data_IF_098081074008
#
_entry.id   IF_098081074008
#
_cell.length_a   1.000
_cell.length_b   1.000
_cell.length_c   1.000
_cell.angle_alpha   90.00
_cell.angle_beta   90.00
_cell.angle_gamma   90.00
#
_symmetry.space_group_name_H-M   'P 1'
#
loop_
_entity.id
_entity.type
_entity.pdbx_description
1 polymer ?
#
# COMPACT_ATOMS: atom_id res chain seq x y z
N UNK A 1 0.60 17.06 -7.14
CA UNK A 1 0.38 15.58 -7.95
C UNK A 1 -0.61 15.01 -8.29
N UNK A 2 -0.94 14.83 -8.98
CA UNK A 2 -2.94 14.17 -9.28
C UNK A 2 -2.77 12.51 -8.96
N UNK A 3 -4.02 12.19 -8.66
CA UNK A 3 -4.22 10.83 -8.90
C UNK A 3 -4.04 10.01 -9.83
N UNK A 4 -3.47 8.96 -10.15
CA UNK A 4 -2.91 8.22 -11.18
C UNK A 4 -4.14 7.43 -11.43
N UNK A 5 -4.92 7.54 -12.85
CA UNK A 5 -5.67 6.61 -13.26
C UNK A 5 -5.38 5.20 -13.45
N UNK A 6 -5.30 4.16 -13.19
CA UNK A 6 -5.06 2.51 -13.51
C UNK A 6 -6.12 2.36 -14.51
N UNK A 7 -7.33 2.06 -13.73
CA UNK A 7 -8.55 2.26 -14.64
C UNK A 7 -9.53 2.83 -14.09
N UNK A 8 -11.17 2.24 -14.11
CA UNK A 8 -12.17 3.33 -13.55
C UNK A 8 -12.27 3.47 -11.70
N UNK A 9 -12.05 1.86 -11.97
CA UNK A 9 -12.32 1.50 -10.16
C UNK A 9 -10.75 1.46 -9.07
N UNK A 10 -9.65 1.15 -10.37
CA UNK A 10 -8.25 1.66 -9.11
C UNK A 10 -7.76 2.51 -9.86
N UNK A 11 -6.90 3.42 -8.55
CA UNK A 11 -6.75 5.03 -8.67
C UNK A 11 -5.29 5.03 -7.78
N UNK A 12 -4.05 5.01 -8.50
CA UNK A 12 -2.95 5.37 -7.58
C UNK A 12 -3.17 6.88 -6.80
N UNK A 13 -2.30 6.68 -5.70
CA UNK A 13 -3.08 7.70 -4.80
C UNK A 13 -1.18 8.11 -3.95
N UNK A 14 -0.49 7.26 -4.32
CA UNK A 14 1.09 7.52 -3.59
C UNK A 14 1.56 8.65 -4.16
N UNK A 15 2.78 8.58 -3.74
CA UNK A 15 3.27 10.27 -3.91
C UNK A 15 5.15 9.95 -4.22
N UNK A 16 5.53 10.52 -4.89
CA UNK A 16 7.27 11.16 -5.90
C UNK A 16 7.54 11.47 -4.86
N UNK A 17 8.58 11.15 -4.06
CA UNK A 17 9.58 12.02 -3.02
C UNK A 17 10.72 12.32 -3.41
N UNK A 18 10.66 13.59 -4.50
CA UNK A 18 11.83 14.14 -5.13
C UNK A 18 12.99 14.66 -4.04
N UNK A 19 12.71 15.06 -2.98
CA UNK A 19 13.04 15.40 -2.04
C UNK A 19 14.39 14.56 -1.06
N UNK A 20 14.56 13.67 -1.15
CA UNK A 20 15.20 12.35 -0.51
C UNK A 20 16.53 12.41 -1.22
N UNK A 21 17.32 12.49 -0.65
CA UNK A 21 18.78 11.34 -1.14
C UNK A 21 19.59 10.17 -0.68
N UNK A 22 18.96 9.67 0.26
CA UNK A 22 18.84 9.08 1.09
C UNK A 22 18.05 7.80 1.76
N UNK A 23 17.49 6.87 0.64
CA UNK A 23 16.34 6.10 1.21
C UNK A 23 16.57 4.80 2.17
N UNK A 24 16.18 4.88 3.10
CA UNK A 24 16.65 4.13 4.95
C UNK A 24 18.03 4.57 5.56
N UNK A 25 18.22 5.92 5.37
CA UNK A 25 20.22 6.64 5.34
C UNK A 25 20.61 5.78 4.96
N UNK A 26 20.58 5.00 4.12
CA UNK A 26 21.81 3.58 3.54
C UNK A 26 21.87 3.76 1.80
N UNK A 27 20.62 4.28 1.12
CA UNK A 27 20.95 3.82 -0.44
C UNK A 27 20.64 5.39 -0.99
N UNK A 28 21.42 6.08 -1.56
CA UNK A 28 21.63 7.07 -2.72
C UNK A 28 20.11 6.75 -3.48
N UNK A 29 19.51 7.57 -3.31
CA UNK A 29 18.15 7.96 -4.41
C UNK A 29 18.02 9.28 -5.10
N UNK A 30 19.16 9.14 -5.98
CA UNK A 30 19.90 10.34 -7.02
C UNK A 30 18.01 11.10 -7.51
N UNK A 31 17.32 10.45 -7.73
CA UNK A 31 16.25 10.58 -8.34
C UNK A 31 14.94 10.49 -7.70
N UNK A 32 15.04 10.58 -6.23
CA UNK A 32 13.77 10.79 -5.44
C UNK A 32 13.29 8.65 -5.90
N UNK A 33 12.19 9.04 -4.74
CA UNK A 33 11.76 7.36 -4.62
C UNK A 33 9.96 7.59 -4.62
N UNK A 34 9.16 6.64 -5.22
CA UNK A 34 7.91 6.43 -5.60
C UNK A 34 7.61 5.59 -4.22
N UNK A 35 6.60 6.52 -3.29
CA UNK A 35 5.94 5.61 -2.07
C UNK A 35 4.28 5.61 -3.21
N UNK A 36 4.12 3.47 -2.90
CA UNK A 36 2.96 3.53 -3.50
C UNK A 36 1.77 3.34 -2.81
N UNK A 37 0.52 3.55 -2.86
CA UNK A 37 -0.77 3.15 -2.68
C UNK A 37 -1.45 3.91 -3.49
N UNK A 38 -2.39 2.63 -3.03
CA UNK A 38 -3.70 2.50 -4.29
C UNK A 38 -5.14 2.83 -3.29
N UNK A 39 -6.38 2.89 -4.35
CA UNK A 39 -7.50 2.88 -3.91
C UNK A 39 -8.32 2.33 -5.12
N UNK A 40 -9.20 1.10 -4.54
CA UNK A 40 -10.44 0.22 -4.93
C UNK A 40 -11.57 0.68 -5.03
N UNK A 41 -12.07 1.55 -5.71
CA UNK A 41 -13.50 1.94 -5.58
C UNK A 41 -14.72 0.83 -6.43
N UNK A 42 -15.37 0.36 -5.11
CA UNK A 42 -16.24 -0.66 -5.26
C UNK A 42 -17.54 -0.70 -4.37
N UNK A 43 -18.16 -1.69 -4.37
CA UNK A 43 -19.42 -1.56 -3.31
C UNK A 43 -18.66 -1.39 -2.05
N UNK A 44 -17.70 -2.23 -1.52
CA UNK A 44 -16.69 -1.54 -0.65
C UNK A 44 -15.09 -0.99 -1.26
N UNK A 45 -15.19 0.08 -0.50
CA UNK A 45 -14.04 0.86 -0.74
C UNK A 45 -12.40 -0.11 -0.22
N UNK A 46 -11.85 -0.39 -0.52
CA UNK A 46 -10.19 -0.39 -0.53
C UNK A 46 -8.88 0.44 -0.56
N UNK A 47 -8.40 0.85 0.40
CA UNK A 47 -7.00 1.52 0.46
C UNK A 47 -5.80 0.21 0.45
N UNK A 48 -4.70 0.58 -0.29
CA UNK A 48 -3.50 -0.52 -0.25
C UNK A 48 -2.63 0.11 0.19
N UNK A 49 -2.06 -0.14 1.28
CA UNK A 49 -0.84 0.39 2.12
C UNK A 49 -0.83 1.69 1.66
N UNK A 50 0.14 2.31 2.74
CA UNK A 50 0.43 4.20 2.79
C UNK A 50 1.71 4.26 2.52
N UNK A 51 2.16 5.11 3.11
CA UNK A 51 3.46 6.03 2.76
C UNK A 51 4.13 6.78 3.74
N UNK A 52 5.31 6.34 3.21
CA UNK A 52 6.09 7.07 4.31
C UNK A 52 5.41 8.27 4.90
N UNK A 53 6.11 8.51 6.40
CA UNK A 53 5.65 9.73 7.21
C UNK A 53 6.08 11.30 6.65
N UNK A 54 7.60 11.11 5.59
CA UNK A 54 7.43 12.25 4.84
C UNK A 54 6.51 12.65 4.26
N UNK A 55 5.62 11.74 3.35
CA UNK A 55 4.55 11.98 2.34
C UNK A 55 3.36 11.98 3.02
N UNK A 56 3.08 12.37 4.25
CA UNK A 56 1.79 12.06 4.62
C UNK A 56 0.58 12.97 4.51
N UNK A 57 1.15 14.25 4.23
CA UNK A 57 0.04 15.16 3.58
C UNK A 57 -0.21 15.68 2.37
N UNK A 58 0.77 15.22 1.13
CA UNK A 58 0.42 14.86 0.31
C UNK A 58 -0.41 13.57 -0.06
N UNK A 59 -0.01 12.73 0.80
CA UNK A 59 -0.76 11.54 0.25
C UNK A 59 -2.26 11.27 1.17
N UNK A 60 -2.21 12.19 2.01
CA UNK A 60 -3.67 12.39 2.30
C UNK A 60 -4.76 13.21 1.64
N UNK A 61 -4.27 14.20 0.73
CA UNK A 61 -4.75 14.78 -0.47
C UNK A 61 -4.95 14.30 -1.65
N UNK A 62 -4.09 13.35 -2.17
CA UNK A 62 -4.21 12.43 -3.34
C UNK A 62 -5.42 11.07 -2.63
N UNK A 63 -5.47 11.21 -1.43
CA UNK A 63 -6.64 10.00 -0.95
C UNK A 63 -7.96 10.22 -0.78
N UNK A 64 -7.87 11.97 -0.57
CA UNK A 64 -9.22 11.81 -0.24
C UNK A 64 -9.48 12.82 -1.45
N UNK A 65 -8.61 13.11 -2.63
CA UNK A 65 -9.66 13.36 -4.38
C UNK A 65 -10.12 12.21 -4.95
N UNK A 66 -9.54 11.21 -4.54
CA UNK A 66 -10.02 9.47 -4.86
C UNK A 66 -10.64 9.21 -4.13
N UNK A 67 -10.81 9.47 -3.17
CA UNK A 67 -12.13 8.95 -2.27
C UNK A 67 -13.55 9.73 -2.65
N UNK A 68 -13.46 10.68 -3.19
CA UNK A 68 -14.97 11.74 -3.64
C UNK A 68 -15.86 11.67 -2.47
N UNK A 69 -15.50 11.59 -1.11
CA UNK A 69 -16.80 11.89 -0.15
C UNK A 69 -16.79 10.21 0.31
N UNK A 70 -16.11 9.11 -0.55
CA UNK A 70 -16.32 7.83 0.18
C UNK A 70 -15.65 7.61 1.17
N UNK A 71 -15.84 6.54 1.96
CA UNK A 71 -15.52 6.34 3.55
C UNK A 71 -14.34 5.05 3.01
N UNK A 72 -13.25 4.81 3.34
CA UNK A 72 -12.81 3.55 3.05
C UNK A 72 -13.69 2.32 3.95
N UNK A 73 -13.82 0.74 3.76
CA UNK A 73 -14.34 -0.02 3.93
C UNK A 73 -12.78 -0.73 5.11
N UNK A 74 -11.97 -0.87 4.12
CA UNK A 74 -10.44 -1.65 4.27
C UNK A 74 -9.52 -0.91 4.21
N UNK A 75 -8.32 -0.89 5.00
CA UNK A 75 -6.75 -0.71 4.59
C UNK A 75 -6.30 -1.87 4.52
N UNK A 76 -5.54 -2.84 3.16
CA UNK A 76 -4.86 -3.63 3.03
C UNK A 76 -3.48 -3.36 3.17
N UNK A 77 -2.83 -4.13 4.13
CA UNK A 77 -1.80 -3.64 4.57
C UNK A 77 -0.48 -4.86 3.90
N UNK A 78 0.13 -4.76 2.97
CA UNK A 78 0.81 -5.73 2.01
C UNK A 78 2.54 -5.86 3.13
N UNK A 79 2.83 -4.71 3.56
CA UNK A 79 4.06 -4.56 4.15
C UNK A 79 4.26 -3.82 5.30
N UNK A 80 5.34 -3.74 6.24
CA UNK A 80 4.80 -2.98 7.40
C UNK A 80 6.53 -2.09 7.53
N UNK A 81 7.37 -2.29 6.48
CA UNK A 81 7.99 -0.63 6.04
C UNK A 81 7.33 0.27 6.64
N UNK A 82 7.96 1.41 6.98
CA UNK A 82 7.78 2.51 7.03
C UNK A 82 7.19 3.27 5.92
N UNK A 83 7.63 3.13 4.79
CA UNK A 83 7.66 3.51 3.38
C UNK A 83 6.04 3.42 2.82
N UNK A 84 5.61 2.12 3.50
CA UNK A 84 4.19 1.34 3.55
C UNK A 84 3.28 1.73 4.89
N UNK A 85 3.75 1.42 5.97
CA UNK A 85 3.61 1.28 7.12
C UNK A 85 3.29 2.63 7.89
N UNK A 86 3.57 3.84 7.44
CA UNK A 86 4.24 4.65 8.66
C UNK A 86 2.58 5.08 8.71
N UNK A 87 2.01 5.71 8.27
CA UNK A 87 0.54 5.93 8.17
C UNK A 87 -0.58 5.44 8.94
N UNK A 88 -0.98 3.93 9.02
CA UNK A 88 -2.07 3.25 9.50
C UNK A 88 -2.21 3.89 10.31
N UNK A 89 -1.42 3.91 11.51
CA UNK A 89 -2.58 4.40 12.99
C UNK A 89 -2.95 6.04 12.33
N UNK A 90 -2.52 6.65 12.25
CA UNK A 90 -3.19 8.08 11.03
C UNK A 90 -4.45 7.54 10.60
N UNK A 91 -4.57 6.78 9.31
CA UNK A 91 -5.37 6.30 9.01
C UNK A 91 -6.56 5.77 9.92
N UNK A 92 -6.24 4.86 10.15
CA UNK A 92 -7.03 4.03 11.27
C UNK A 92 -8.05 5.09 12.33
N UNK A 93 -7.36 5.90 12.66
CA UNK A 93 -8.24 6.95 13.55
C UNK A 93 -8.77 8.07 12.72
N UNK A 94 -8.37 8.34 11.47
CA UNK A 94 -9.29 9.30 10.35
C UNK A 94 -10.57 8.10 10.18
N UNK A 95 -10.60 6.76 10.48
CA UNK A 95 -11.59 6.46 9.90
C UNK A 95 -12.02 5.06 10.42
N UNK A 96 -12.69 5.68 11.78
CA UNK A 96 -12.71 4.34 12.58
C UNK A 96 -13.43 3.43 12.75
N UNK A 97 -14.39 3.35 11.18
CA UNK A 97 -15.00 1.82 11.30
C UNK A 97 -14.52 1.40 10.26
N UNK A 98 -13.18 1.63 9.12
CA UNK A 98 -12.30 1.02 8.30
C UNK A 98 -11.75 -0.39 9.25
N UNK A 99 -11.83 -1.61 8.80
CA UNK A 99 -11.31 -2.41 8.55
C UNK A 99 -9.68 -2.07 8.56
N UNK A 100 -9.20 -3.22 9.01
CA UNK A 100 -7.43 -3.23 8.71
C UNK A 100 -7.39 -5.11 8.70
N UNK A 101 -6.69 -5.02 7.16
CA UNK A 101 -6.66 -6.55 6.36
C UNK A 101 -5.01 -6.40 6.39
N UNK A 102 -4.58 -8.07 7.02
CA UNK A 102 -3.11 -7.93 6.76
C UNK A 102 -2.82 -9.86 7.47
N UNK A 103 -1.90 -10.01 7.32
CA UNK A 103 -2.01 -11.84 8.35
C UNK A 103 -1.39 -11.40 9.52
N UNK A 104 -1.03 -12.67 10.04
CA UNK A 104 -0.86 -12.20 11.17
C UNK A 104 0.59 -12.09 12.07
N UNK A 105 1.17 -11.94 10.93
CA UNK A 105 2.88 -11.26 11.34
C UNK A 105 2.83 -9.62 11.34
N UNK A 106 1.83 -9.06 10.03
CA UNK A 106 1.56 -7.63 9.33
C UNK A 106 0.97 -7.11 11.17
N UNK A 107 0.27 -8.06 12.00
CA UNK A 107 -1.00 -7.30 13.48
C UNK A 107 0.30 -7.24 14.17
N UNK A 108 1.15 -8.85 14.38
CA UNK A 108 2.05 -8.50 15.53
C UNK A 108 3.58 -7.44 15.28
N UNK A 109 3.63 -6.88 13.91
CA UNK A 109 4.50 -5.42 13.56
C UNK A 109 3.61 -4.51 13.72
N UNK A 110 2.71 -4.01 13.36
CA UNK A 110 1.59 -3.15 14.09
C UNK A 110 1.64 -2.88 15.31
N UNK A 111 1.30 -4.11 16.48
CA UNK A 111 1.85 -4.06 17.94
C UNK A 111 2.82 -3.35 18.51
N UNK A 112 4.16 -3.88 17.50
CA UNK A 112 5.24 -3.65 17.74
C UNK A 112 5.76 -2.34 17.53
N UNK A 113 5.28 -1.36 16.20
CA UNK A 113 5.36 -0.49 16.16
C UNK A 113 4.67 0.66 16.67
N UNK A 114 3.36 0.46 16.58
CA UNK A 114 1.89 1.40 17.16
C UNK A 114 1.40 1.32 18.36
N UNK A 115 1.69 0.04 19.16
CA UNK A 115 1.64 -0.21 20.39
C UNK A 115 0.33 -1.46 20.23
N UNK A 116 -0.09 -2.10 21.36
CA UNK A 116 -1.33 -3.00 21.28
C UNK A 116 -2.37 -2.68 20.92
N UNK A 117 -2.96 -1.39 21.26
CA UNK A 117 -4.00 -1.30 21.02
C UNK A 117 -4.66 0.15 19.55
N UNK A 118 -3.35 0.24 19.44
CA UNK A 118 -3.60 1.09 17.75
C UNK A 118 -4.40 0.57 17.11
N UNK A 119 -4.97 -0.40 16.63
CA UNK A 119 -5.58 -1.07 15.91
C UNK A 119 -6.36 -2.11 16.82
N UNK A 120 -7.71 -2.18 17.13
CA UNK A 120 -8.74 -2.82 18.01
C UNK A 120 -8.79 -3.92 17.33
N UNK A 121 -9.20 -4.87 17.98
CA UNK A 121 -8.37 -6.44 17.82
C UNK A 121 -10.42 -6.73 16.66
N UNK A 122 -11.24 -6.13 16.86
CA UNK A 122 -12.23 -6.33 16.61
C UNK A 122 -12.45 -5.42 14.90
N UNK A 123 -11.33 -5.14 14.45
CA UNK A 123 -11.32 -4.09 12.91
C UNK A 123 -10.50 -4.94 12.33
N UNK A 124 -9.68 -6.08 13.11
CA UNK A 124 -8.44 -6.50 12.26
C UNK A 124 -9.28 -7.91 11.67
N UNK A 125 -8.53 -7.83 10.57
CA UNK A 125 -9.47 -8.57 9.35
C UNK A 125 -8.00 -9.89 9.18
N UNK A 126 -7.72 -10.54 9.83
CA UNK A 126 -6.45 -11.63 9.61
C UNK A 126 -6.69 -12.61 8.42
N UNK A 127 -5.85 -12.49 7.56
CA UNK A 127 -6.18 -13.06 6.65
C UNK A 127 -4.93 -14.37 6.33
N UNK A 128 -5.19 -15.40 5.72
CA UNK A 128 -4.20 -16.54 5.52
C UNK A 128 -3.82 -16.64 3.67
N UNK A 129 -2.87 -17.23 3.50
CA UNK A 129 -2.45 -17.52 2.10
C UNK A 129 -3.24 -18.08 1.05
N UNK A 130 -3.44 -17.73 0.20
CA UNK A 130 -4.80 -18.04 -0.89
C UNK A 130 -6.18 -17.63 -0.65
N UNK A 131 -6.21 -16.74 0.46
CA UNK A 131 -7.58 -16.22 1.04
C UNK A 131 -7.74 -15.34 0.28
N UNK A 132 -9.25 -14.71 -0.12
CA UNK A 132 -9.73 -13.58 -0.89
C UNK A 132 -10.74 -12.54 0.02
N UNK A 133 -11.20 -11.49 -0.55
CA UNK A 133 -11.35 -10.60 0.04
C UNK A 133 -12.71 -9.97 -1.33
N UNK A 134 -13.86 -10.07 -0.80
CA UNK A 134 -14.58 -9.47 -1.73
C UNK A 134 -14.92 -7.96 -1.52
N UNK A 135 -14.47 -7.40 -2.90
CA UNK A 135 -15.64 -5.70 -2.52
C UNK A 135 -16.58 -5.58 -2.87
N UNK A 136 -17.07 -6.72 -3.77
CA UNK A 136 -18.34 -6.03 -5.09
C UNK A 136 -18.28 -6.87 -5.79
N UNK A 137 -17.77 -6.24 -7.21
CA UNK A 137 -17.68 -6.82 -7.95
C UNK A 137 -15.81 -7.63 -8.72
N UNK A 138 -14.90 -6.25 -7.70
CA UNK A 138 -13.62 -6.52 -7.45
C UNK A 138 -13.23 -7.90 -6.05
N UNK A 139 -12.15 -8.52 -6.46
CA UNK A 139 -11.98 -9.49 -5.34
C UNK A 139 -10.53 -9.46 -5.48
N UNK A 140 -9.79 -9.16 -3.95
CA UNK A 140 -8.56 -9.14 -4.06
C UNK A 140 -8.79 -10.66 -3.30
N UNK A 141 -7.08 -11.29 -3.82
CA UNK A 141 -7.15 -13.15 -3.40
C UNK A 141 -5.42 -12.54 -2.77
N UNK A 142 -4.67 -12.62 -1.88
CA UNK A 142 -3.85 -12.66 -0.99
C UNK A 142 -2.82 -14.02 -1.07
N UNK A 143 -1.70 -13.39 -1.47
CA UNK A 143 -0.26 -14.53 -1.92
C UNK A 143 0.32 -13.90 -0.28
N UNK A 144 0.99 -14.79 0.18
CA UNK A 144 1.74 -14.75 1.19
C UNK A 144 3.31 -14.68 0.07
N UNK A 145 3.99 -14.07 0.95
CA UNK A 145 5.67 -13.72 0.08
C UNK A 145 6.41 -13.62 0.87
N UNK A 146 6.83 -14.20 2.05
CA UNK A 146 7.89 -14.40 3.19
C UNK A 146 9.17 -13.94 2.47
N UNK A 147 9.69 -13.12 3.39
CA UNK A 147 11.43 -12.66 2.96
C UNK A 147 11.69 -11.81 1.61
N UNK A 148 10.23 -11.63 0.93
CA UNK A 148 10.40 -10.68 -0.01
C UNK A 148 9.70 -9.35 0.52
N UNK A 149 10.41 -8.47 0.55
CA UNK A 149 12.01 -8.85 1.61
C UNK A 149 11.74 -8.98 2.97
N UNK A 150 10.65 -8.86 3.73
CA UNK A 150 10.67 -9.19 5.04
C UNK A 150 9.55 -10.18 5.42
N UNK A 151 9.34 -10.51 6.46
CA UNK A 151 8.70 -12.11 6.81
C UNK A 151 7.57 -12.03 6.52
N UNK A 152 6.39 -10.42 6.76
CA UNK A 152 5.05 -10.72 6.85
C UNK A 152 4.78 -10.33 5.79
N UNK A 153 5.43 -9.87 5.03
CA UNK A 153 5.12 -9.25 2.92
C UNK A 153 4.22 -10.45 2.75
N UNK A 154 3.30 -9.44 2.08
CA UNK A 154 1.74 -10.38 1.36
C UNK A 154 1.91 -9.38 -0.09
N UNK A 155 1.15 -10.15 -1.17
CA UNK A 155 0.96 -9.09 -2.04
C UNK A 155 -0.77 -9.86 -2.66
N UNK A 156 -1.48 -8.81 -3.10
CA UNK A 156 -2.55 -8.91 -3.36
C UNK A 156 -3.17 -9.14 -4.91
N UNK A 157 -3.65 -9.97 -5.51
CA UNK A 157 -4.09 -9.88 -6.79
C UNK A 157 -5.26 -9.85 -7.15
N UNK A 158 -5.82 -8.78 -7.76
CA UNK A 158 -7.11 -8.17 -7.71
C UNK A 158 -7.09 -9.05 -9.65
N UNK A 159 -8.40 -9.93 -9.35
CA UNK A 159 -9.11 -10.60 -10.36
C UNK A 159 -9.63 -10.63 -11.25
N UNK A 160 -10.36 -9.08 -11.42
CA UNK A 160 -11.22 -8.82 -12.52
C UNK A 160 -10.71 -8.00 -13.12
N UNK A 161 -9.77 -7.24 -12.63
CA UNK A 161 -9.18 -6.14 -14.28
C UNK A 161 -7.92 -6.47 -14.19
N UNK A 162 -7.14 -7.97 -13.22
CA UNK A 162 -6.01 -8.74 -13.18
C UNK A 162 -4.92 -8.08 -12.98
N UNK A 163 -4.92 -7.46 -11.96
CA UNK A 163 -3.64 -6.22 -11.23
C UNK A 163 -3.12 -7.16 -10.40
N UNK A 164 -1.93 -7.16 -9.94
CA UNK A 164 -1.32 -7.17 -8.56
C UNK A 164 -0.16 -6.21 -7.81
N UNK A 165 -0.99 -5.95 -7.28
CA UNK A 165 -0.31 -5.05 -6.02
C UNK A 165 0.65 -6.36 -5.33
N UNK A 166 2.21 -5.69 -5.64
CA UNK A 166 3.07 -6.42 -5.28
C UNK A 166 3.93 -5.80 -3.94
N UNK A 167 3.81 -4.82 -3.39
CA UNK A 167 4.38 -4.15 -2.54
C UNK A 167 5.56 -3.62 -3.23
N UNK A 168 7.05 -4.09 -2.51
CA UNK A 168 8.48 -4.05 -3.26
C UNK A 168 8.20 -4.94 -3.99
N UNK A 169 8.01 -6.16 -4.37
CA UNK A 169 7.94 -7.44 -5.57
C UNK A 169 8.30 -6.08 -6.63
N UNK A 170 9.05 -6.40 -7.21
CA UNK A 170 9.36 -6.28 -8.87
C UNK A 170 9.48 -4.12 -8.69
N UNK A 171 10.08 -4.15 -7.58
CA UNK A 171 10.15 -2.61 -7.73
C UNK A 171 11.38 -2.65 -7.31
N UNK A 172 11.69 -0.66 -7.73
CA UNK A 172 13.03 -0.26 -7.96
C UNK A 172 12.61 0.96 -7.42
N UNK A 173 14.17 1.12 -7.10
CA UNK A 173 14.25 3.12 -6.46
C UNK A 173 14.31 3.82 -7.86
N UNK A 174 13.69 4.79 -7.65
CA UNK A 174 13.28 6.24 -8.32
C UNK A 174 11.99 6.66 -8.01
N UNK A 175 11.63 8.14 -8.00
CA UNK A 175 10.69 8.75 -8.24
C UNK A 175 10.60 8.51 -10.06
N UNK A 176 9.44 8.28 -10.67
CA UNK A 176 8.96 7.95 -11.89
C UNK A 176 7.74 9.25 -12.06
N UNK A 177 8.26 10.15 -13.09
CA UNK A 177 6.79 10.72 -12.99
C UNK A 177 5.81 10.85 -14.12
N UNK A 178 6.04 9.50 -14.80
CA UNK A 178 4.72 8.56 -15.16
C UNK A 178 4.98 7.35 -15.28
N UNK A 179 3.52 6.45 -14.76
CA UNK A 179 3.64 5.02 -14.99
C UNK A 179 4.41 4.95 -16.34
N UNK A 180 5.48 4.10 -16.36
CA UNK A 180 6.13 3.46 -17.91
C UNK A 180 5.99 1.98 -17.83
N UNK A 181 4.48 2.09 -19.24
CA UNK A 181 4.49 1.01 -19.56
C UNK A 181 5.28 0.17 -20.22
N UNK A 182 6.94 0.69 -20.38
CA UNK A 182 7.39 0.88 -21.68
C UNK A 182 8.87 -0.25 -21.06
N UNK A 183 9.26 -0.35 -18.84
CA UNK A 183 9.94 -0.16 -18.64
C UNK A 183 10.79 -1.29 -19.00
N UNK A 184 11.35 -1.04 -19.44
CA UNK A 184 12.50 -2.63 -19.65
C UNK A 184 12.92 -3.56 -18.85
N UNK A 185 12.41 -4.34 -18.70
CA UNK A 185 12.76 -5.66 -17.71
C UNK A 185 14.34 -5.84 -17.21
N UNK A 186 14.97 -5.67 -18.25
CA UNK A 186 16.39 -5.76 -17.84
C UNK A 186 16.72 -4.47 -17.32
N UNK A 187 16.41 -3.77 -16.67
CA UNK A 187 16.99 -2.66 -16.04
C UNK A 187 16.60 -2.71 -14.50
N UNK A 188 15.06 -3.54 -14.37
CA UNK A 188 14.67 -3.70 -13.18
C UNK A 188 16.19 -4.86 -12.07
N UNK A 189 16.49 -4.26 -11.80
CA UNK A 189 17.37 -5.07 -10.52
C UNK A 189 16.29 -4.59 -9.26
N UNK A 190 15.53 -5.86 -8.70
CA UNK A 190 15.17 -5.90 -7.52
C UNK A 190 15.80 -5.93 -6.69
N UNK A 191 16.17 -4.37 -5.92
CA UNK A 191 16.76 -4.71 -4.47
C UNK A 191 15.82 -4.82 -3.83
N UNK A 192 16.13 -6.38 -3.24
CA UNK A 192 15.91 -7.32 -2.29
C UNK A 192 17.14 -6.92 -1.13
#
# INVERSE_FOLDING_TARGET
>A
MSVNKISEAILGVGVDDTTIDLFESQYPVPTGVSYNSYVILDEKTAVLDTVDARATEPWLENLTEALAGRKPDYLVVSHMEPDHGANIAKLAALYPEMQVVGNAKTFLYMEQFFGADAIAKERRVVVKDGESLSLGTHTLTFVFAPMVHWPEVMVSYESTEKVLFSADGFGRFGAVAKFDEKADWADRKSVV
#
